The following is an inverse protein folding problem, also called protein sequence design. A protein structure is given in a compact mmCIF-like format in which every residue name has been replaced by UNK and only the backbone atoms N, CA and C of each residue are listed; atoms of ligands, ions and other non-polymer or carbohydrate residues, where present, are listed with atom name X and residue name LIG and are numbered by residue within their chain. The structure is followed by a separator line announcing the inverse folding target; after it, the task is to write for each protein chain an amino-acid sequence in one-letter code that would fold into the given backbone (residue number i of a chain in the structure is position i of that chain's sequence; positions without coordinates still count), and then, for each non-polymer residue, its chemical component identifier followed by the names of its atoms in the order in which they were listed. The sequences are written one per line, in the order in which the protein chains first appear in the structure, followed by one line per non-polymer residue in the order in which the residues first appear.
data_IF_543032154889
#
_entry.id   IF_543032154889
#
_cell.length_a   1.000
_cell.length_b   1.000
_cell.length_c   1.000
_cell.angle_alpha   90.00
_cell.angle_beta   90.00
_cell.angle_gamma   90.00
#
_symmetry.space_group_name_H-M   'P 1'
#
loop_
_entity.id
_entity.type
_entity.pdbx_description
1 polymer ?
#
# COMPACT_ATOMS: atom_id res chain seq x y z
N UNK A 1 -3.72 32.48 7.37
CA UNK A 1 -2.67 33.21 7.12
C UNK A 1 -2.95 33.50 5.12
N UNK A 2 -3.03 32.12 4.40
CA UNK A 2 -2.88 32.65 2.67
C UNK A 2 -4.28 33.22 2.34
N UNK A 3 -5.75 32.66 2.57
CA UNK A 3 -6.78 33.35 2.72
C UNK A 3 -7.16 34.48 2.91
N UNK A 4 -6.37 35.25 3.41
CA UNK A 4 -6.19 36.72 4.51
C UNK A 4 -5.73 37.40 3.23
N UNK A 5 -4.76 36.93 2.63
CA UNK A 5 -3.62 37.82 2.16
C UNK A 5 -4.50 37.63 0.51
N UNK A 6 -4.94 37.19 0.27
CA UNK A 6 -5.72 36.96 -1.22
C UNK A 6 -6.98 37.87 -1.00
N UNK A 7 -7.91 38.47 -0.02
CA UNK A 7 -8.77 38.83 0.42
C UNK A 7 -8.36 40.51 0.26
N UNK A 8 -7.38 41.08 0.77
CA UNK A 8 -6.66 41.98 1.27
C UNK A 8 -5.63 42.92 0.30
N UNK A 9 -5.39 42.10 -0.85
CA UNK A 9 -4.31 42.41 -1.57
C UNK A 9 -4.59 42.33 -3.33
N UNK A 10 -3.93 42.91 -4.08
CA UNK A 10 -4.68 42.73 -5.50
C UNK A 10 -3.05 41.95 -5.61
N UNK A 11 -3.37 40.39 -5.56
CA UNK A 11 -2.64 39.31 -6.14
C UNK A 11 -2.11 39.28 -7.82
N UNK A 12 -1.10 39.29 -8.39
CA UNK A 12 -1.27 38.33 -9.44
C UNK A 12 -1.47 37.02 -9.31
N UNK A 13 -2.62 37.15 -10.85
CA UNK A 13 -3.43 35.94 -11.02
C UNK A 13 -2.46 34.44 -11.17
N UNK A 14 -1.49 34.95 -11.35
CA UNK A 14 -0.35 33.56 -11.78
C UNK A 14 -0.35 33.38 -9.88
N UNK A 15 0.31 33.82 -9.03
CA UNK A 15 0.06 33.06 -7.39
C UNK A 15 -1.22 33.17 -6.87
N UNK A 16 -2.67 34.16 -7.46
CA UNK A 16 -3.91 33.25 -6.75
C UNK A 16 -3.76 31.87 -7.82
N UNK A 17 -3.55 31.50 -8.89
CA UNK A 17 -3.86 30.12 -9.29
C UNK A 17 -2.49 29.19 -8.59
N UNK A 18 -1.59 29.68 -8.18
CA UNK A 18 -0.65 29.15 -7.65
C UNK A 18 -1.09 28.57 -5.98
N UNK A 19 -2.05 29.49 -5.38
CA UNK A 19 -2.18 29.45 -4.08
C UNK A 19 -3.66 28.69 -4.05
N UNK A 20 -4.56 28.74 -5.33
CA UNK A 20 -5.56 27.90 -5.21
C UNK A 20 -5.16 26.07 -5.60
N UNK A 21 -4.31 26.06 -6.92
CA UNK A 21 -3.94 24.72 -6.39
C UNK A 21 -2.98 23.95 -5.37
N UNK A 22 -2.12 24.82 -4.66
CA UNK A 22 -2.11 24.39 -3.44
C UNK A 22 -3.16 24.48 -2.20
N UNK A 23 -4.24 25.00 -2.14
CA UNK A 23 -4.91 24.58 -1.70
C UNK A 23 -5.70 23.38 -1.97
N UNK A 24 -6.21 23.05 -2.99
CA UNK A 24 -6.82 22.02 -3.50
C UNK A 24 -5.81 20.46 -3.52
N UNK A 25 -4.95 20.64 -3.18
CA UNK A 25 -3.86 19.63 -3.14
C UNK A 25 -4.07 19.06 -1.21
N UNK A 26 -3.55 20.49 -0.57
CA UNK A 26 -4.34 20.05 0.34
C UNK A 26 -5.81 19.72 1.38
N UNK A 27 -6.76 19.86 0.03
CA UNK A 27 -7.77 19.43 0.57
C UNK A 27 -8.51 17.89 -0.09
N UNK A 28 -7.19 17.58 -0.78
CA UNK A 28 -7.51 16.73 -1.70
C UNK A 28 -6.30 15.54 -0.44
N UNK A 29 -5.46 15.87 0.44
CA UNK A 29 -4.93 15.00 1.40
C UNK A 29 -5.66 14.77 2.47
N UNK A 30 -6.68 16.10 2.47
CA UNK A 30 -7.18 16.14 3.76
C UNK A 30 -8.60 15.09 4.17
N UNK A 31 -9.03 15.12 2.64
CA UNK A 31 -9.87 13.72 2.61
C UNK A 31 -9.38 12.45 2.44
N UNK A 32 -8.21 12.29 1.32
CA UNK A 32 -7.94 11.13 1.54
C UNK A 32 -7.31 10.81 3.02
N UNK A 33 -7.07 11.10 3.93
CA UNK A 33 -7.34 11.21 5.68
C UNK A 33 -8.17 10.67 6.11
N UNK A 34 -9.26 11.24 5.64
CA UNK A 34 -10.75 11.09 6.22
C UNK A 34 -10.82 9.98 6.09
N UNK A 35 -11.12 9.80 4.72
CA UNK A 35 -11.58 8.17 4.31
C UNK A 35 -10.75 7.11 4.57
N UNK A 36 -9.63 7.37 4.73
CA UNK A 36 -8.20 5.90 5.50
C UNK A 36 -8.88 5.80 7.11
N UNK A 37 -8.92 6.99 7.65
CA UNK A 37 -9.34 7.49 9.12
C UNK A 37 -10.73 6.28 9.21
N UNK A 38 -11.64 7.03 8.48
CA UNK A 38 -13.48 5.94 8.29
C UNK A 38 -12.85 4.31 7.90
N UNK A 39 -12.41 3.94 7.15
CA UNK A 39 -11.75 2.27 6.68
C UNK A 39 -11.38 1.58 8.04
N UNK A 40 -10.39 2.49 8.67
CA UNK A 40 -9.33 2.06 9.78
C UNK A 40 -10.42 1.82 10.45
N UNK A 41 -10.95 2.66 11.03
CA UNK A 41 -11.85 2.57 12.54
C UNK A 41 -13.41 1.80 12.04
N UNK A 42 -13.68 1.46 10.68
CA UNK A 42 -14.45 0.88 10.44
C UNK A 42 -14.55 -1.12 10.57
N UNK A 43 -13.45 -0.92 10.18
CA UNK A 43 -11.89 -2.34 10.40
C UNK A 43 -12.13 -2.71 12.04
N UNK A 44 -11.66 -2.10 12.72
CA UNK A 44 -11.31 -2.23 14.11
C UNK A 44 -12.61 -2.34 15.03
N UNK A 45 -13.97 -1.89 14.11
CA UNK A 45 -14.94 -2.19 15.61
C UNK A 45 -15.81 -3.00 14.76
N UNK A 46 -15.07 -3.98 13.55
CA UNK A 46 -15.57 -4.84 13.13
C UNK A 46 -17.15 -4.80 12.60
N UNK A 47 -17.14 -3.73 12.11
CA UNK A 47 -18.69 -3.12 10.81
C UNK A 47 -18.19 -3.71 9.86
N UNK A 48 -16.96 -3.83 9.39
CA UNK A 48 -16.75 -4.56 8.23
C UNK A 48 -16.84 -5.41 8.52
N UNK A 49 -17.76 -6.65 7.92
CA UNK A 49 -17.29 -7.87 7.93
C UNK A 49 -16.56 -7.80 6.70
N UNK A 50 -15.47 -9.09 6.31
CA UNK A 50 -14.53 -9.51 5.28
C UNK A 50 -15.39 -10.41 4.62
N UNK A 51 -15.48 -10.29 3.17
CA UNK A 51 -16.30 -11.88 2.42
C UNK A 51 -15.12 -12.32 1.51
N UNK A 52 -15.01 -13.52 1.97
CA UNK A 52 -13.48 -14.16 1.96
C UNK A 52 -14.44 -15.38 0.68
N UNK A 53 -13.75 -15.12 -0.40
CA UNK A 53 -14.64 -16.63 -1.73
C UNK A 53 -13.29 -17.01 -2.50
N UNK A 54 -13.21 -17.85 -2.64
CA UNK A 54 -12.25 -18.62 -3.45
C UNK A 54 -12.24 -17.99 -5.55
N UNK A 55 -10.96 -17.18 -5.43
CA UNK A 55 -10.86 -16.84 -6.76
C UNK A 55 -9.55 -16.14 -7.06
N UNK A 56 -9.46 -16.12 -8.26
CA UNK A 56 -7.99 -15.98 -8.90
C UNK A 56 -7.26 -15.12 -8.08
N UNK A 57 -6.22 -14.62 -7.56
CA UNK A 57 -5.23 -14.14 -7.12
C UNK A 57 -4.73 -13.31 -7.78
N UNK A 58 -4.46 -13.68 -9.29
CA UNK A 58 -4.26 -12.96 -9.96
C UNK A 58 -4.72 -11.55 -10.39
N UNK A 59 -6.22 -11.69 -10.70
CA UNK A 59 -6.98 -10.58 -10.96
C UNK A 59 -6.82 -9.36 -9.76
N UNK A 60 -6.55 -9.71 -8.65
CA UNK A 60 -6.48 -9.03 -7.35
C UNK A 60 -5.29 -8.30 -7.80
N UNK A 61 -4.16 -9.03 -7.48
CA UNK A 61 -2.61 -8.33 -7.54
C UNK A 61 -3.26 -7.59 -9.00
N UNK A 62 -3.45 -8.02 -9.91
CA UNK A 62 -3.46 -6.93 -11.46
C UNK A 62 -4.28 -5.63 -11.03
N UNK A 63 -5.31 -6.03 -10.28
CA UNK A 63 -5.91 -5.03 -9.74
C UNK A 63 -4.87 -3.67 -9.06
N UNK A 64 -4.65 -4.09 -7.91
CA UNK A 64 -3.53 -3.13 -7.22
C UNK A 64 -2.44 -2.76 -8.19
N UNK A 65 -1.64 -3.41 -8.82
CA UNK A 65 -0.54 -3.25 -9.95
C UNK A 65 -1.03 -1.90 -10.53
N UNK A 66 -2.82 -1.88 -11.28
CA UNK A 66 -3.16 -1.01 -12.25
C UNK A 66 -3.04 0.11 -11.77
N UNK A 67 -3.17 0.78 -10.18
CA UNK A 67 -3.31 1.96 -9.62
C UNK A 67 -2.01 1.99 -9.32
N UNK A 68 -1.15 1.22 -9.56
CA UNK A 68 0.71 2.43 -9.12
C UNK A 68 1.54 2.50 -10.36
N UNK A 69 1.08 2.00 -11.87
CA UNK A 69 1.84 1.67 -13.10
C UNK A 69 1.81 3.20 -13.57
N UNK A 70 1.31 4.35 -13.39
CA UNK A 70 1.50 5.51 -14.21
C UNK A 70 2.50 6.00 -13.15
N UNK A 71 2.54 5.72 -11.59
CA UNK A 71 3.68 6.36 -11.04
C UNK A 71 4.79 5.83 -11.07
N UNK A 72 4.77 4.38 -11.88
CA UNK A 72 5.82 3.56 -11.58
C UNK A 72 6.35 4.10 -12.85
N UNK A 73 5.46 4.34 -14.06
CA UNK A 73 6.14 4.75 -15.30
C UNK A 73 6.90 6.20 -14.94
N UNK A 74 6.45 7.63 -14.40
CA UNK A 74 6.58 8.31 -14.50
C UNK A 74 8.01 8.35 -13.61
N UNK A 75 8.74 7.22 -12.86
CA UNK A 75 9.82 7.07 -12.10
C UNK A 75 10.48 6.42 -13.04
N UNK A 76 10.08 5.81 -14.09
CA UNK A 76 10.76 4.74 -14.93
C UNK A 76 11.19 3.71 -14.25
N UNK A 77 10.78 3.53 -13.17
CA UNK A 77 10.90 1.86 -12.11
C UNK A 77 10.45 0.87 -13.10
N UNK A 78 11.28 -0.16 -12.97
CA UNK A 78 10.96 -1.49 -13.76
C UNK A 78 10.18 -2.15 -13.03
N UNK A 79 8.77 -2.68 -12.96
CA UNK A 79 7.73 -3.71 -12.89
C UNK A 79 7.78 -4.97 -13.25
N UNK A 80 8.42 -6.23 -12.34
CA UNK A 80 8.14 -7.53 -12.88
C UNK A 80 7.29 -8.36 -11.89
N UNK A 81 6.48 -8.49 -12.35
CA UNK A 81 5.40 -9.48 -11.50
C UNK A 81 5.37 -11.39 -12.16
N UNK A 82 5.38 -11.82 -11.07
CA UNK A 82 5.53 -13.71 -11.52
C UNK A 82 4.31 -13.84 -10.63
N UNK A 83 3.00 -14.38 -11.22
CA UNK A 83 2.03 -14.90 -10.78
C UNK A 83 1.33 -15.53 -11.24
N UNK A 84 0.88 -17.18 -11.11
CA UNK A 84 0.45 -17.98 -11.40
C UNK A 84 -1.06 -17.61 -11.68
N UNK A 85 -1.50 -17.40 -13.08
CA UNK A 85 -3.15 -17.01 -13.53
C UNK A 85 -4.00 -17.97 -12.93
N UNK A 86 -3.45 -19.45 -12.97
CA UNK A 86 -4.99 -20.17 -12.33
C UNK A 86 -4.33 -20.86 -10.65
N UNK A 87 -4.04 -19.54 -10.35
CA UNK A 87 -3.68 -20.13 -8.34
C UNK A 87 -5.14 -19.05 -7.93
N UNK A 88 -5.86 -20.32 -7.04
CA UNK A 88 -7.03 -19.84 -6.67
C UNK A 88 -6.83 -19.56 -4.90
N UNK A 89 -7.26 -18.81 -4.36
CA UNK A 89 -7.07 -18.09 -2.90
C UNK A 89 -8.28 -18.01 -2.49
N UNK A 90 -9.02 -18.27 -1.34
CA UNK A 90 -9.99 -17.85 -0.32
C UNK A 90 -9.20 -16.40 0.61
N UNK A 91 -9.85 -15.06 -0.42
CA UNK A 91 -10.08 -14.31 0.08
C UNK A 91 -10.99 -13.32 -0.20
N UNK A 92 -10.72 -11.96 0.51
CA UNK A 92 -11.74 -10.78 0.21
C UNK A 92 -10.97 -9.91 -0.91
N UNK A 93 -11.59 -10.13 -2.11
CA UNK A 93 -10.89 -9.15 -3.50
C UNK A 93 -10.54 -7.78 -2.98
N UNK A 94 -11.80 -7.10 -2.72
CA UNK A 94 -11.91 -5.61 -2.54
C UNK A 94 -10.26 -5.09 -1.63
N UNK A 95 -10.77 -5.89 0.25
CA UNK A 95 -9.69 -5.65 1.03
C UNK A 95 -8.54 -6.12 0.44
N UNK A 96 -8.11 -7.42 0.49
CA UNK A 96 -6.74 -7.49 -0.02
C UNK A 96 -6.23 -6.41 -1.21
N UNK A 97 -7.10 -6.30 -2.18
CA UNK A 97 -6.18 -5.20 -3.02
C UNK A 97 -6.14 -4.23 -2.95
N UNK A 98 -6.77 -3.96 -1.53
CA UNK A 98 -6.62 -2.74 -1.04
C UNK A 98 -5.12 -2.80 -0.30
N UNK A 99 -5.15 -3.90 0.90
CA UNK A 99 -3.48 -4.09 1.16
C UNK A 99 -2.95 -4.35 0.37
N UNK A 100 -2.62 -4.71 -0.48
CA UNK A 100 -1.37 -5.49 -1.91
C UNK A 100 -1.06 -3.64 -2.11
N UNK A 101 -2.11 -2.57 -2.87
CA UNK A 101 -1.95 -1.41 -3.41
C UNK A 101 -1.06 -0.94 -2.17
N UNK A 102 -1.54 -0.55 -0.74
CA UNK A 102 -0.93 -0.19 0.25
C UNK A 102 0.81 -0.23 -0.01
N UNK A 103 1.24 -1.74 0.04
CA UNK A 103 2.63 -1.70 -0.26
C UNK A 103 2.96 -1.50 -1.48
N UNK A 104 2.35 -2.17 -2.33
CA UNK A 104 2.72 -1.61 -4.05
C UNK A 104 2.96 0.23 -4.00
N UNK A 105 2.27 1.01 -3.46
CA UNK A 105 2.20 2.32 -3.20
C UNK A 105 3.85 3.01 -2.77
N UNK A 106 3.38 2.43 -1.40
CA UNK A 106 4.88 2.34 -0.71
C UNK A 106 6.34 1.90 -1.33
N UNK A 107 6.53 1.09 -2.00
CA UNK A 107 7.17 0.33 -2.88
C UNK A 107 7.78 1.59 -4.05
N UNK A 108 6.93 1.99 -4.83
CA UNK A 108 6.61 3.09 -5.72
C UNK A 108 7.24 4.11 -5.43
N UNK A 109 7.04 4.92 -4.11
CA UNK A 109 7.34 5.87 -3.46
C UNK A 109 8.54 6.36 -3.10
N UNK A 110 8.95 5.08 -2.09
CA UNK A 110 10.28 5.06 -1.75
C UNK A 110 11.60 4.08 -2.77
N UNK A 111 11.27 3.26 -3.82
CA UNK A 111 12.13 3.33 -4.93
C UNK A 111 12.43 4.92 -5.61
N UNK A 112 14.08 4.82 -6.07
CA UNK A 112 14.77 6.14 -6.82
C UNK A 112 13.75 5.49 -8.17
N UNK A 113 13.99 7.06 -8.57
CA UNK A 113 13.72 6.81 -10.79
C UNK A 113 14.85 6.17 -10.74
N UNK A 114 14.44 4.84 -12.06
CA UNK A 114 15.37 3.66 -12.48
C UNK A 114 15.63 2.63 -11.54
N UNK A 115 15.21 2.40 -10.60
CA UNK A 115 14.50 0.71 -9.57
C UNK A 115 13.92 0.50 -10.42
N UNK A 116 13.90 -0.83 -9.31
CA UNK A 116 12.76 -2.00 -9.55
C UNK A 116 11.96 -2.71 -8.66
N UNK A 117 10.80 -2.81 -8.62
CA UNK A 117 10.17 -3.41 -7.72
C UNK A 117 9.37 -5.06 -8.75
N UNK A 118 9.74 -5.78 -7.80
CA UNK A 118 9.73 -7.09 -8.18
C UNK A 118 8.21 -8.13 -7.37
N UNK A 119 7.12 -8.70 -7.86
CA UNK A 119 5.93 -9.34 -7.27
C UNK A 119 6.26 -10.69 -7.84
N UNK A 120 6.89 -11.58 -6.48
CA UNK A 120 6.81 -13.04 -6.61
C UNK A 120 5.71 -13.50 -5.92
N UNK A 121 4.69 -14.47 -6.54
CA UNK A 121 3.74 -15.46 -5.81
C UNK A 121 4.17 -16.98 -5.61
N UNK A 122 4.33 -17.30 -4.25
CA UNK A 122 5.04 -18.58 -3.97
C UNK A 122 3.29 -19.51 -2.96
N UNK A 123 2.94 -20.76 -3.80
CA UNK A 123 2.02 -21.28 -2.90
C UNK A 123 2.82 -22.47 -1.66
N UNK A 124 2.17 -22.25 -0.46
CA UNK A 124 2.80 -23.13 0.39
C UNK A 124 1.94 -24.08 0.88
N UNK A 125 2.32 -24.93 2.36
CA UNK A 125 1.19 -25.65 2.67
C UNK A 125 -0.11 -25.20 3.32
N UNK A 126 0.42 -24.39 4.02
CA UNK A 126 -0.31 -23.54 4.93
C UNK A 126 -1.05 -22.03 4.36
N UNK A 127 0.34 -21.55 3.63
CA UNK A 127 -0.25 -20.02 3.02
C UNK A 127 0.46 -19.99 1.68
N UNK A 128 -0.58 -18.90 0.95
CA UNK A 128 0.07 -17.85 -0.33
C UNK A 128 1.52 -16.93 0.32
N UNK A 129 2.19 -17.00 -0.40
CA UNK A 129 2.95 -15.97 0.08
C UNK A 129 3.20 -15.12 -1.01
N UNK A 130 2.84 -13.36 -0.55
CA UNK A 130 3.01 -12.38 -1.74
C UNK A 130 4.11 -11.70 -1.37
N UNK A 131 5.42 -11.80 -2.12
CA UNK A 131 6.60 -11.01 -2.07
C UNK A 131 6.40 -9.60 -2.75
N UNK A 132 6.66 -8.52 -2.18
CA UNK A 132 6.29 -7.68 -3.10
C UNK A 132 7.98 -6.66 -2.25
N UNK A 133 9.40 -6.68 -3.55
CA UNK A 133 10.34 -6.62 -3.20
C UNK A 133 10.75 -5.05 -4.25
N UNK A 134 11.50 -4.17 -3.47
CA UNK A 134 11.74 -3.02 -3.87
C UNK A 134 13.40 -2.88 -3.63
N UNK A 135 13.86 -1.90 -4.47
CA UNK A 135 15.46 -1.60 -4.68
C UNK A 135 15.35 0.14 -3.88
N UNK A 136 14.14 0.70 -3.06
CA UNK A 136 14.13 1.47 -2.58
C UNK A 136 15.76 1.57 -1.14
N UNK A 137 15.25 3.23 -0.64
CA UNK A 137 16.01 3.19 0.34
C UNK A 137 16.29 2.32 1.72
N UNK A 138 15.54 1.28 1.62
CA UNK A 138 15.66 0.21 2.75
C UNK A 138 14.96 0.91 3.69
N UNK A 139 14.91 0.48 4.98
CA UNK A 139 14.31 0.43 6.31
C UNK A 139 15.11 -0.23 7.57
N UNK A 140 15.83 0.65 8.33
CA UNK A 140 16.67 0.38 9.24
C UNK A 140 15.83 -1.15 10.31
N UNK A 141 16.79 -2.01 11.09
CA UNK A 141 16.18 -2.92 11.42
C UNK A 141 15.51 -2.04 12.77
N UNK A 142 15.91 -1.38 13.77
CA UNK A 142 15.14 -0.78 14.59
C UNK A 142 13.65 0.13 14.43
N UNK A 143 13.29 0.09 12.85
CA UNK A 143 12.10 0.85 12.40
C UNK A 143 11.39 -0.44 12.20
N UNK A 144 11.92 -1.31 11.24
CA UNK A 144 10.84 -2.27 10.55
C UNK A 144 9.70 -2.91 11.13
N UNK A 145 9.53 -3.26 12.54
CA UNK A 145 8.97 -2.88 14.16
C UNK A 145 7.75 -1.86 13.31
N UNK A 146 8.16 -0.41 13.63
CA UNK A 146 7.44 0.17 13.95
C UNK A 146 7.02 1.01 12.35
N UNK A 147 7.26 0.33 11.37
CA UNK A 147 6.31 1.26 9.91
C UNK A 147 4.89 0.74 9.91
N UNK A 148 4.58 -0.78 10.88
CA UNK A 148 3.24 -0.65 11.18
C UNK A 148 2.49 -0.14 12.09
N UNK A 149 2.82 0.80 13.03
CA UNK A 149 1.95 1.48 13.97
C UNK A 149 1.82 2.79 12.24
N UNK A 150 0.00 3.16 13.34
CA UNK A 150 -0.52 4.64 13.19
C UNK A 150 -0.09 5.55 13.01
N UNK A 151 0.22 6.37 11.75
CA UNK A 151 0.85 7.77 11.73
C UNK A 151 2.68 7.63 12.12
N UNK A 152 3.06 6.09 11.64
CA UNK A 152 4.35 5.99 11.99
C UNK A 152 4.91 6.50 10.42
N UNK A 153 6.27 7.37 10.69
CA UNK A 153 6.94 7.75 9.62
C UNK A 153 8.51 8.22 10.01
N UNK A 154 9.27 7.60 9.38
CA UNK A 154 10.55 7.54 9.60
C UNK A 154 11.10 9.22 9.48
N UNK A 155 11.52 9.92 9.80
CA UNK A 155 12.57 11.61 10.24
C UNK A 155 12.90 11.72 8.62
N UNK A 156 13.34 10.36 7.87
CA UNK A 156 14.45 10.88 6.85
C UNK A 156 13.44 11.13 5.43
N UNK A 157 12.11 10.62 5.28
CA UNK A 157 11.16 10.64 4.51
C UNK A 157 10.04 11.71 4.62
N UNK A 158 10.26 12.60 5.34
CA UNK A 158 9.23 13.92 5.78
C UNK A 158 8.82 13.98 4.70
N UNK A 159 9.80 14.35 3.18
CA UNK A 159 9.54 15.03 2.03
C UNK A 159 8.92 14.27 0.92
N UNK A 160 8.85 12.93 1.46
CA UNK A 160 7.63 11.80 0.81
C UNK A 160 6.45 11.45 0.59
N UNK A 161 5.80 12.11 0.21
CA UNK A 161 3.92 12.16 0.37
C UNK A 161 3.73 10.79 0.98
N UNK A 162 2.64 11.17 2.20
CA UNK A 162 2.19 10.32 2.87
C UNK A 162 2.00 10.35 4.71
N UNK A 163 0.79 9.50 4.85
CA UNK A 163 0.50 9.46 6.48
C UNK A 163 0.65 8.76 6.72
N UNK A 164 1.43 7.90 6.92
CA UNK A 164 1.98 6.53 7.81
C UNK A 164 0.53 5.78 7.88
N UNK A 165 -0.47 5.66 7.53
CA UNK A 165 -1.76 4.75 7.82
C UNK A 165 -1.38 3.63 6.76
N UNK A 166 -1.15 3.75 5.66
CA UNK A 166 -1.20 2.62 4.39
C UNK A 166 -0.75 1.12 5.44
N UNK A 167 0.51 0.86 5.58
CA UNK A 167 1.03 -0.18 5.77
C UNK A 167 0.57 -0.95 7.30
N UNK A 168 -0.28 0.26 8.30
CA UNK A 168 -0.72 -0.11 9.10
C UNK A 168 -2.77 -0.67 8.60
N UNK A 169 -3.05 -0.21 7.42
CA UNK A 169 -4.26 -0.57 6.96
C UNK A 169 -4.20 -2.16 6.31
N UNK A 170 -2.43 -2.33 5.69
CA UNK A 170 -2.44 -3.31 4.86
C UNK A 170 -2.23 -4.56 5.70
N UNK A 171 -1.47 -4.75 6.82
CA UNK A 171 -1.42 -5.33 8.23
C UNK A 171 -2.77 -5.90 9.12
N UNK A 172 -3.99 -4.84 9.24
CA UNK A 172 -4.92 -5.20 9.89
C UNK A 172 -5.73 -5.58 8.83
N UNK A 173 -5.75 -5.67 7.33
CA UNK A 173 -6.85 -6.28 6.73
C UNK A 173 -5.90 -7.61 6.56
N UNK A 174 -5.23 -8.08 6.23
CA UNK A 174 -4.14 -9.45 6.18
C UNK A 174 -4.62 -10.19 7.75
N UNK A 175 -4.40 -9.47 8.40
CA UNK A 175 -4.69 -10.22 9.69
C UNK A 175 -6.03 -10.88 10.15
N UNK A 176 -6.99 -9.73 9.67
CA UNK A 176 -8.25 -9.91 9.90
C UNK A 176 -9.13 -11.28 8.74
N UNK A 177 -7.93 -11.34 7.98
CA UNK A 177 -8.40 -12.60 6.84
C UNK A 177 -7.32 -14.11 7.61
N UNK A 178 -6.81 -14.13 8.70
CA UNK A 178 -5.98 -15.05 9.30
C UNK A 178 -4.68 -15.23 8.90
N UNK A 179 -4.17 -13.77 7.91
CA UNK A 179 -2.80 -14.28 7.60
C UNK A 179 -2.07 -13.04 8.41
N UNK A 180 -1.16 -12.73 7.97
CA UNK A 180 0.55 -11.72 8.30
C UNK A 180 1.13 -10.96 7.32
N UNK A 181 2.22 -10.15 7.73
CA UNK A 181 2.93 -9.28 7.06
C UNK A 181 3.83 -9.61 7.64
N UNK A 182 5.23 -10.16 6.90
CA UNK A 182 6.87 -9.24 7.25
C UNK A 182 7.53 -8.31 6.46
N UNK A 183 8.56 -7.65 6.56
CA UNK A 183 9.16 -7.39 6.38
C UNK A 183 10.95 -7.50 6.43
N UNK A 184 11.30 -7.80 5.53
CA UNK A 184 12.97 -8.11 5.36
C UNK A 184 13.90 -6.60 4.65
N UNK A 185 14.75 -5.95 5.38
CA UNK A 185 15.18 -4.21 4.74
C UNK A 185 16.16 -4.42 5.06
N UNK A 186 17.15 -3.48 4.12
CA UNK A 186 18.59 -3.44 4.49
C UNK A 186 18.73 -1.96 4.17
N UNK A 187 19.19 -0.61 4.80
CA UNK A 187 19.53 0.76 4.65
C UNK A 187 20.05 0.72 3.03
N UNK A 188 19.82 1.61 1.86
CA UNK A 188 20.45 1.27 0.76
C UNK A 188 20.41 -0.06 -0.19
N UNK A 189 19.62 -0.95 0.22
CA UNK A 189 19.52 -1.95 -0.74
C UNK A 189 17.82 -2.06 -0.63
N UNK A 190 16.96 -1.89 -0.69
CA UNK A 190 15.62 -2.02 -0.61
C UNK A 190 14.50 -3.05 0.33
N UNK A 191 13.49 -2.84 0.41
CA UNK A 191 12.68 -4.29 1.61
C UNK A 191 11.87 -4.87 0.51
N UNK A 192 11.95 -5.61 1.08
CA UNK A 192 10.77 -6.89 0.73
C UNK A 192 9.90 -7.31 1.84
N UNK A 193 8.74 -7.10 1.38
CA UNK A 193 7.47 -7.00 2.04
C UNK A 193 6.67 -8.21 1.68
N UNK A 194 6.73 -9.09 2.53
CA UNK A 194 5.79 -10.61 2.47
C UNK A 194 4.81 -10.67 3.16
N UNK A 195 3.39 -10.93 2.40
CA UNK A 195 2.07 -11.07 2.45
C UNK A 195 1.79 -12.60 2.39
N UNK A 196 1.31 -13.19 3.89
CA UNK A 196 0.82 -14.75 3.96
C UNK A 196 -0.58 -14.56 3.97
N UNK A 197 -1.20 -15.27 2.84
CA UNK A 197 -2.55 -15.30 2.83
C UNK A 197 -3.19 -16.89 3.67
N UNK A 198 -3.57 -16.60 4.35
CA UNK A 198 -4.10 -18.09 4.81
C UNK A 198 -4.57 -19.12 3.60
N UNK A 199 -3.72 -20.31 3.17
CA UNK A 199 -4.63 -21.00 2.13
C UNK A 199 -5.73 -22.28 3.15
N UNK A 200 -7.23 -21.74 2.69
CA UNK A 200 -8.16 -22.71 2.62
C UNK A 200 -7.66 -24.54 2.55
N UNK A 201 -7.92 -25.58 3.48
CA UNK A 201 -7.38 -27.21 2.61
C UNK A 201 -8.58 -27.01 2.68
N UNK A 202 -8.49 -27.66 1.08
CA UNK A 202 -9.86 -28.48 0.90
C UNK A 202 -10.17 -29.95 1.74
N UNK A 203 -11.31 -29.47 2.06
CA UNK A 203 -11.72 -30.94 3.08
C UNK A 203 -12.42 -32.04 2.29
N UNK A 204 -11.96 -32.14 1.42
CA UNK A 204 -12.51 -32.88 -0.02
C UNK A 204 -11.26 -33.41 -0.84
N UNK A 205 -10.21 -33.64 0.39
CA UNK A 205 -9.49 -34.90 -0.11
C UNK A 205 -8.99 -36.49 0.32
N UNK A 206 -10.13 -37.23 0.83
CA UNK A 206 -9.91 -38.38 1.22
C UNK A 206 -11.61 -38.66 0.30
N UNK A 207 -11.96 -39.25 -0.50
CA UNK A 207 -12.59 -40.62 -1.38
C UNK A 207 -11.76 -41.38 -2.71
#
# INVERSE_FOLDING_TARGET
MINSTLLENEVPVQKQKEFLTAQATQLDKLDFLMQTMIKTSRLETGVISLEKKRQPLYDTLAAALGGILLNAEKKQINVQVDCPESLIVSHDRKWTGEALFNILDNAVKYTPGGGQIRVSVESWEMYVKIDIADTGIGISEQHQGAIFKRFYREDIVHDVDGVGIGLYLAREIVTLQGGYIRVTSEVGKGSTFSVFLLREQSKYAEE
#
